data_IF_274679151648
#
_entry.id   IF_274679151648
#
_cell.length_a   1.000
_cell.length_b   1.000
_cell.length_c   1.000
_cell.angle_alpha   90.00
_cell.angle_beta   90.00
_cell.angle_gamma   90.00
#
_symmetry.space_group_name_H-M   'P 1'
#
loop_
_entity.id
_entity.type
_entity.pdbx_description
1 polymer ?
#
# COMPACT_ATOMS: atom_id res chain seq x y z
N UNK A 1 -2.93 12.60 -17.19
CA UNK A 1 -2.69 10.97 -16.39
C UNK A 1 -1.97 10.16 -16.64
N UNK A 2 -1.34 10.08 -17.41
CA UNK A 2 0.18 9.53 -17.88
C UNK A 2 1.59 9.96 -17.30
N UNK A 3 1.09 11.52 -17.26
CA UNK A 3 2.38 12.28 -16.67
C UNK A 3 1.87 12.69 -14.82
N UNK A 4 0.73 12.32 -14.73
CA UNK A 4 0.59 12.10 -13.04
C UNK A 4 1.38 11.13 -12.11
N UNK A 5 1.05 9.48 -12.83
CA UNK A 5 1.44 8.81 -12.35
C UNK A 5 3.03 8.67 -12.15
N UNK A 6 4.08 9.24 -13.07
CA UNK A 6 5.10 9.55 -13.15
C UNK A 6 5.43 9.96 -12.16
N UNK A 7 4.95 11.39 -12.04
CA UNK A 7 5.50 12.41 -10.51
C UNK A 7 5.11 11.35 -9.42
N UNK A 8 3.80 10.68 -9.49
CA UNK A 8 3.58 10.08 -8.04
C UNK A 8 4.87 9.10 -7.60
N UNK A 9 5.37 8.73 -9.04
CA UNK A 9 6.07 7.33 -8.78
C UNK A 9 7.52 7.79 -8.74
N UNK A 10 7.94 9.30 -8.62
CA UNK A 10 8.88 9.94 -8.07
C UNK A 10 8.88 10.08 -6.68
N UNK A 11 7.57 10.62 -6.07
CA UNK A 11 7.67 10.73 -4.89
C UNK A 11 7.34 9.11 -4.02
N UNK A 12 6.70 8.42 -4.55
CA UNK A 12 6.68 7.15 -3.81
C UNK A 12 8.27 6.69 -3.52
N UNK A 13 9.33 6.60 -4.92
CA UNK A 13 9.97 6.40 -4.76
C UNK A 13 11.24 6.59 -3.66
N UNK A 14 10.84 7.93 -2.67
CA UNK A 14 11.44 8.35 -2.29
C UNK A 14 11.08 8.00 -0.63
N UNK A 15 10.28 7.69 -0.27
CA UNK A 15 9.22 7.69 0.58
C UNK A 15 8.73 6.38 1.00
N UNK A 16 8.73 5.09 0.08
CA UNK A 16 8.62 3.85 -0.22
C UNK A 16 9.49 2.79 1.26
N UNK A 17 10.81 3.09 1.18
CA UNK A 17 11.71 2.22 2.30
C UNK A 17 11.08 2.99 4.10
N UNK A 18 10.30 4.54 3.98
CA UNK A 18 10.21 5.06 5.40
C UNK A 18 8.70 4.48 5.47
N UNK A 19 7.78 4.26 4.51
CA UNK A 19 6.38 3.64 4.45
C UNK A 19 6.34 1.96 5.13
N UNK A 20 7.93 1.02 4.24
CA UNK A 20 7.79 0.44 4.76
C UNK A 20 8.44 -0.33 6.27
N UNK A 21 9.05 0.78 6.54
CA UNK A 21 9.03 0.65 8.11
C UNK A 21 8.10 0.78 9.15
N UNK A 22 6.59 1.18 8.45
CA UNK A 22 5.99 1.00 9.52
C UNK A 22 5.70 -0.25 10.09
N UNK A 23 4.60 0.05 11.15
CA UNK A 23 4.36 -1.58 11.38
C UNK A 23 2.61 -1.87 10.97
N UNK A 24 3.05 -3.38 10.07
CA UNK A 24 2.14 -4.29 9.24
C UNK A 24 2.50 -3.54 7.94
N UNK A 25 2.69 -2.75 7.40
CA UNK A 25 3.16 -2.36 6.40
C UNK A 25 3.81 -3.45 5.14
N UNK A 26 2.88 -4.04 4.42
CA UNK A 26 3.93 -5.27 3.60
C UNK A 26 4.32 -4.82 2.09
N UNK A 27 3.32 -3.53 1.44
CA UNK A 27 3.89 -3.13 0.52
C UNK A 27 3.16 -1.63 0.11
N UNK A 28 4.36 -1.15 -1.02
CA UNK A 28 3.10 0.01 -1.30
C UNK A 28 3.74 0.48 -2.82
N UNK A 29 2.31 1.58 -3.22
CA UNK A 29 2.16 1.15 -4.67
C UNK A 29 1.19 2.73 -5.09
N UNK A 30 1.01 2.94 -6.64
CA UNK A 30 -0.05 3.89 -6.82
C UNK A 30 -0.96 3.33 -7.35
N UNK A 31 -2.44 3.67 -7.19
CA UNK A 31 -3.63 3.48 -7.58
C UNK A 31 -4.86 4.14 -6.93
N UNK A 32 -5.79 3.88 -7.25
CA UNK A 32 -7.19 4.60 -6.68
C UNK A 32 -7.56 4.60 -5.60
N UNK A 33 -7.62 5.26 -4.49
CA UNK A 33 -8.19 5.55 -3.55
C UNK A 33 -10.11 4.40 -3.75
N UNK A 34 -10.22 3.57 -2.75
CA UNK A 34 -11.15 3.74 -2.55
C UNK A 34 -11.60 3.79 -1.05
N UNK A 35 -12.81 4.47 -0.69
CA UNK A 35 -13.37 4.24 0.23
C UNK A 35 -14.81 4.07 0.42
N UNK A 36 -15.30 3.52 1.47
CA UNK A 36 -16.72 3.02 1.57
C UNK A 36 -17.44 2.69 0.15
N UNK A 37 -16.27 1.97 -0.24
CA UNK A 37 -17.10 0.84 -1.07
C UNK A 37 -17.15 1.30 -2.85
N UNK A 38 -16.49 3.00 -2.80
CA UNK A 38 -16.18 3.82 -3.77
C UNK A 38 -15.19 4.12 -4.33
N UNK A 39 -14.79 3.65 -5.82
CA UNK A 39 -13.47 3.87 -6.27
C UNK A 39 -13.18 5.70 -6.58
N UNK A 40 -12.09 6.22 -6.02
CA UNK A 40 -11.90 7.67 -6.87
C UNK A 40 -11.22 7.55 -7.60
N UNK A 41 -11.32 8.58 -8.34
CA UNK A 41 -10.70 9.19 -9.47
C UNK A 41 -9.46 9.86 -9.20
N UNK A 42 -8.92 9.75 -7.85
CA UNK A 42 -7.62 10.41 -7.78
C UNK A 42 -6.62 9.54 -7.46
N UNK A 43 -5.53 9.50 -8.34
CA UNK A 43 -4.72 8.73 -8.03
C UNK A 43 -3.74 8.78 -6.70
N UNK A 44 -3.48 8.05 -5.76
CA UNK A 44 -3.30 7.67 -3.97
C UNK A 44 -1.69 6.84 -4.10
N UNK A 45 -0.73 6.99 -3.39
CA UNK A 45 0.24 5.64 -2.39
C UNK A 45 -1.12 5.15 -1.73
N UNK A 46 -0.81 4.01 -2.22
CA UNK A 46 -1.56 3.20 -1.90
C UNK A 46 -0.55 2.19 -0.87
N UNK A 47 -0.67 1.97 0.38
CA UNK A 47 0.12 1.20 1.46
C UNK A 47 -0.73 -0.09 2.10
N UNK A 48 -0.24 -1.10 1.34
CA UNK A 48 -1.16 -2.61 1.67
C UNK A 48 -0.67 -2.63 3.34
N UNK A 49 -1.34 -3.22 4.01
CA UNK A 49 -1.14 -3.98 5.44
C UNK A 49 -1.69 -5.61 5.72
N UNK A 50 -0.76 -5.78 6.32
CA UNK A 50 -1.37 -7.28 6.65
C UNK A 50 -2.70 -7.18 7.53
N UNK A 51 -2.75 -6.34 8.35
CA UNK A 51 -4.40 -6.60 9.08
C UNK A 51 -4.26 -4.91 9.52
N UNK A 52 -5.20 -4.34 9.43
CA UNK A 52 -5.75 -2.86 9.58
C UNK A 52 -5.79 -3.09 11.50
N UNK A 53 -5.19 -1.78 12.24
CA UNK A 53 -5.57 -1.70 13.40
C UNK A 53 -5.91 -0.02 13.46
N UNK A 54 -7.20 -0.04 14.56
CA UNK A 54 -7.81 1.19 14.80
C UNK A 54 -5.90 2.22 15.18
N UNK A 55 -6.58 3.25 14.72
CA UNK A 55 -5.52 4.55 15.13
C UNK A 55 -5.01 4.84 16.44
N UNK A 56 -6.17 4.16 17.58
CA UNK A 56 -5.70 4.34 18.80
C UNK A 56 -4.69 3.31 19.16
N UNK A 57 -4.44 2.11 18.70
CA UNK A 57 -3.52 0.80 18.55
C UNK A 57 -1.96 1.40 18.01
N UNK A 58 -2.12 2.20 17.15
CA UNK A 58 -0.83 2.54 16.59
C UNK A 58 0.04 3.29 17.19
N UNK A 59 0.84 3.66 17.38
CA UNK A 59 1.93 4.46 17.64
C UNK A 59 2.05 5.73 16.70
N UNK A 60 2.22 6.64 16.79
CA UNK A 60 2.33 7.76 16.10
C UNK A 60 3.19 7.74 15.12
N UNK A 61 4.30 7.17 15.10
CA UNK A 61 5.19 6.69 14.24
C UNK A 61 4.63 5.47 13.15
N UNK A 62 4.01 4.62 13.61
CA UNK A 62 3.36 3.56 12.96
C UNK A 62 2.01 3.77 12.03
N UNK A 63 1.55 5.23 12.39
CA UNK A 63 0.21 5.77 11.23
C UNK A 63 1.30 6.28 10.08
N UNK A 64 0.20 5.81 8.96
CA UNK A 64 0.49 6.42 7.97
C UNK A 64 0.04 7.49 7.72
N UNK A 65 0.78 8.58 7.33
CA UNK A 65 0.17 9.79 7.11
C UNK A 65 -0.80 10.09 5.79
N UNK A 66 -2.07 11.16 6.24
CA UNK A 66 -2.95 10.76 5.46
C UNK A 66 -2.42 11.62 3.86
N UNK A 67 -1.65 12.47 3.61
CA UNK A 67 -1.32 13.10 3.13
C UNK A 67 0.40 12.48 2.61
N UNK A 68 1.43 12.72 1.85
CA UNK A 68 2.94 12.67 1.27
C UNK A 68 2.92 13.61 0.25
N UNK A 69 3.98 14.54 0.72
CA UNK A 69 3.97 15.61 -0.89
C UNK A 69 2.47 16.05 -1.31
N UNK A 70 1.42 16.31 -0.83
CA UNK A 70 0.43 16.53 -1.66
C UNK A 70 -0.57 15.71 -1.70
N UNK A 71 0.27 14.67 -2.19
CA UNK A 71 -0.79 13.10 -2.15
C UNK A 71 -1.08 12.20 -1.70
N UNK A 72 -2.87 11.98 -1.74
CA UNK A 72 -3.03 11.39 -0.80
C UNK A 72 -2.79 9.67 -0.58
N UNK A 73 -2.85 9.21 0.57
CA UNK A 73 -2.32 7.99 0.64
C UNK A 73 -4.07 7.02 1.10
N UNK A 74 -3.58 5.84 0.64
CA UNK A 74 -4.97 5.02 1.15
C UNK A 74 -4.12 3.53 1.85
N UNK A 75 -4.92 3.38 2.70
CA UNK A 75 -4.21 2.06 3.52
C UNK A 75 -5.35 1.31 3.24
N UNK A 76 -4.94 -0.08 2.46
CA UNK A 76 -5.93 -1.45 2.51
C UNK A 76 -5.39 -2.60 2.60
N UNK A 77 -6.11 -3.28 3.73
CA UNK A 77 -5.36 -4.31 4.14
C UNK A 77 -5.45 -5.83 3.42
N UNK A 78 -4.39 -6.34 2.68
CA UNK A 78 -4.41 -7.51 1.65
C UNK A 78 -3.87 -8.20 2.52
N UNK A 79 -3.64 -8.49 3.41
CA UNK A 79 -3.21 -9.49 4.49
C UNK A 79 -1.40 -9.93 4.06
N UNK A 80 -1.09 -11.16 4.34
CA UNK A 80 0.58 -11.33 3.78
C UNK A 80 0.70 -11.92 2.61
N UNK A 81 1.41 -11.10 1.84
CA UNK A 81 1.15 -11.28 0.52
C UNK A 81 2.17 -12.20 0.56
N UNK A 82 2.80 -13.10 0.02
CA UNK A 82 3.57 -14.70 -0.53
C UNK A 82 3.92 -14.56 -2.10
N UNK A 83 5.24 -14.92 -2.40
CA UNK A 83 5.71 -15.41 -3.61
C UNK A 83 4.47 -17.01 -3.71
N UNK A 84 4.07 -17.38 -5.24
CA UNK A 84 3.39 -18.49 -5.41
C UNK A 84 4.87 -19.38 -5.91
N UNK A 85 5.62 -20.23 -5.59
CA UNK A 85 6.39 -21.41 -5.82
C UNK A 85 6.15 -21.78 -6.75
N UNK A 86 6.18 -22.12 -7.89
CA UNK A 86 5.60 -23.18 -9.23
C UNK A 86 6.49 -24.73 -8.67
N UNK A 87 6.51 -25.31 -7.80
CA UNK A 87 6.75 -26.42 -7.97
C UNK A 87 5.85 -27.24 -7.78
N UNK A 88 6.02 -28.30 -9.06
CA UNK A 88 5.10 -29.20 -9.78
C UNK A 88 4.06 -29.77 -9.40
N UNK A 89 2.44 -29.58 -10.01
CA UNK A 89 1.92 -30.46 -9.55
C UNK A 89 2.02 -32.18 -9.71
N UNK A 90 2.05 -32.94 -7.96
CA UNK A 90 2.46 -34.13 -8.53
C UNK A 90 1.38 -35.08 -9.04
N UNK A 91 1.78 -35.62 -10.09
CA UNK A 91 1.65 -36.99 -10.43
C UNK A 91 1.61 -37.92 -9.31
N UNK A 92 0.84 -37.96 -8.32
CA UNK A 92 0.46 -39.32 -7.77
C UNK A 92 0.59 -40.71 -8.95
N UNK A 93 1.10 -41.31 -8.49
CA UNK A 93 1.26 -42.63 -9.30
C UNK A 93 0.50 -43.89 -8.18
#
# INVERSE_FOLDING_TARGET
>A
MAEDIKSIGKVLQRVCNDLLKKQNVVATGIGYKTSAGERSLNLSIICSVEKKFPGTQLSSKDLVPKKIDGITTDVVETGRIRALNTSSFGVQN
#
